data_IF_183763932349
#
_entry.id   IF_183763932349
#
_cell.length_a   1.000
_cell.length_b   1.000
_cell.length_c   1.000
_cell.angle_alpha   90.00
_cell.angle_beta   90.00
_cell.angle_gamma   90.00
#
_symmetry.space_group_name_H-M   'P 1'
#
loop_
_entity.id
_entity.type
_entity.pdbx_description
1 polymer ?
#
# COMPACT_ATOMS: atom_id res chain seq x y z
N UNK A 1 -30.97 -15.89 -27.21
CA UNK A 1 -30.26 -14.74 -28.05
C UNK A 1 -31.79 -13.54 -27.20
N UNK A 2 -30.98 -12.91 -26.05
CA UNK A 2 -31.73 -11.99 -25.38
C UNK A 2 -30.43 -11.02 -25.04
N UNK A 3 -30.78 -9.78 -25.95
CA UNK A 3 -29.24 -8.41 -25.92
C UNK A 3 -30.16 -7.19 -24.83
N UNK A 4 -29.65 -7.34 -23.11
CA UNK A 4 -29.95 -5.82 -22.54
C UNK A 4 -29.04 -5.07 -22.99
N UNK A 5 -29.77 -4.01 -23.90
CA UNK A 5 -29.33 -2.72 -24.40
C UNK A 5 -29.43 -1.68 -22.94
N UNK A 6 -28.41 -1.16 -22.79
CA UNK A 6 -28.09 -0.41 -21.75
C UNK A 6 -28.22 1.00 -22.55
N UNK A 7 -29.45 1.42 -21.82
CA UNK A 7 -30.32 2.76 -22.52
C UNK A 7 -28.97 4.08 -22.25
N UNK A 8 -28.26 4.61 -23.08
CA UNK A 8 -27.18 5.75 -22.98
C UNK A 8 -28.12 7.22 -22.72
N UNK A 9 -28.87 7.55 -21.48
CA UNK A 9 -29.52 8.82 -21.56
C UNK A 9 -27.90 10.32 -21.77
N UNK A 10 -28.65 10.72 -22.67
CA UNK A 10 -27.46 11.81 -22.98
C UNK A 10 -27.81 13.40 -22.08
N UNK A 11 -26.60 13.30 -21.59
CA UNK A 11 -26.31 14.58 -21.01
C UNK A 11 -24.63 14.60 -21.14
N UNK A 12 -24.31 14.92 -22.28
CA UNK A 12 -22.93 15.75 -22.64
C UNK A 12 -22.46 16.39 -21.46
N UNK A 13 -22.20 16.20 -20.44
CA UNK A 13 -20.94 16.51 -19.48
C UNK A 13 -19.62 16.27 -20.20
N UNK A 14 -18.64 17.49 -20.86
CA UNK A 14 -17.96 17.08 -21.00
C UNK A 14 -16.76 16.21 -20.70
N UNK A 15 -17.03 15.01 -20.66
CA UNK A 15 -16.21 13.86 -19.99
C UNK A 15 -15.06 14.44 -19.40
N UNK A 16 -14.58 14.52 -17.82
CA UNK A 16 -13.97 14.95 -17.27
C UNK A 16 -12.84 14.10 -16.54
N UNK A 17 -12.92 13.18 -17.28
CA UNK A 17 -12.02 11.60 -16.54
C UNK A 17 -12.54 11.06 -15.73
N UNK A 18 -12.22 10.06 -15.04
CA UNK A 18 -12.50 9.23 -13.20
C UNK A 18 -11.91 10.27 -12.58
N UNK A 19 -12.72 11.03 -11.54
CA UNK A 19 -11.47 11.84 -10.72
C UNK A 19 -10.94 11.06 -9.17
N UNK A 20 -11.72 9.92 -9.28
CA UNK A 20 -11.06 8.86 -8.12
C UNK A 20 -10.35 8.14 -8.65
N UNK A 21 -8.73 8.17 -9.29
CA UNK A 21 -7.46 7.68 -9.54
C UNK A 21 -6.94 7.58 -7.70
N UNK A 22 -6.20 6.14 -8.07
CA UNK A 22 -5.49 5.78 -7.06
C UNK A 22 -3.89 5.34 -7.31
N UNK A 23 -2.81 4.56 -6.60
CA UNK A 23 -2.13 3.46 -6.86
C UNK A 23 -2.73 2.67 -7.64
N UNK A 24 -3.86 1.88 -7.72
CA UNK A 24 -4.74 0.73 -8.07
C UNK A 24 -4.75 0.96 -9.54
N UNK A 25 -4.72 2.14 -10.38
CA UNK A 25 -4.66 2.37 -11.53
C UNK A 25 -3.63 2.49 -12.64
N UNK A 26 -4.02 2.79 -13.76
CA UNK A 26 -2.74 2.65 -14.04
C UNK A 26 -2.46 4.19 -15.16
N UNK A 27 -1.04 4.93 -15.07
CA UNK A 27 0.14 4.21 -15.12
C UNK A 27 0.41 4.50 -13.72
N UNK A 28 1.31 3.28 -13.44
CA UNK A 28 1.77 3.25 -11.96
C UNK A 28 3.25 2.63 -11.94
N UNK A 29 4.47 2.43 -10.99
CA UNK A 29 5.01 1.88 -10.61
C UNK A 29 4.93 0.71 -9.62
N UNK A 30 5.84 -0.35 -9.50
CA UNK A 30 5.46 -1.08 -8.18
C UNK A 30 6.87 -0.96 -7.69
N UNK A 31 7.31 -1.19 -6.13
CA UNK A 31 8.76 -0.87 -6.01
C UNK A 31 8.65 -2.76 -4.92
N UNK A 32 10.09 -3.19 -4.46
CA UNK A 32 9.99 -3.87 -3.50
C UNK A 32 11.16 -3.66 -3.01
N UNK A 33 11.64 -4.65 -1.67
CA UNK A 33 12.82 -4.25 -0.70
C UNK A 33 13.08 -4.51 0.70
N UNK A 34 13.09 -3.49 1.26
CA UNK A 34 13.21 -4.06 2.67
C UNK A 34 13.14 -2.55 3.78
N UNK A 35 12.50 -2.84 4.69
CA UNK A 35 12.00 -1.83 5.53
C UNK A 35 12.93 -1.74 7.07
N UNK A 36 13.40 -0.97 7.58
CA UNK A 36 13.93 -0.93 8.57
C UNK A 36 12.54 -0.07 9.75
N UNK A 37 12.12 -0.48 11.04
CA UNK A 37 11.31 0.07 12.03
C UNK A 37 11.95 -0.46 13.36
N UNK A 38 12.92 0.21 13.60
CA UNK A 38 13.45 0.11 14.75
C UNK A 38 12.87 0.57 16.11
N UNK A 39 11.66 0.19 16.81
CA UNK A 39 10.41 0.78 17.61
C UNK A 39 11.10 0.27 18.97
N UNK A 40 10.96 1.90 19.92
CA UNK A 40 11.31 1.54 21.37
C UNK A 40 9.80 0.75 21.71
N UNK A 41 10.09 -0.50 22.24
CA UNK A 41 9.05 -1.71 22.96
C UNK A 41 9.10 -0.95 24.28
N UNK A 42 9.78 -0.17 24.83
CA UNK A 42 9.46 0.57 26.41
C UNK A 42 8.30 1.27 26.10
N UNK A 43 7.58 1.53 25.17
CA UNK A 43 6.69 2.31 25.05
C UNK A 43 5.62 1.89 25.13
N UNK A 44 5.05 0.92 24.94
CA UNK A 44 4.21 -0.46 25.05
C UNK A 44 3.36 -0.29 26.59
N UNK A 45 4.06 0.22 27.11
CA UNK A 45 3.63 0.09 28.62
C UNK A 45 3.75 1.81 29.10
N UNK A 46 2.03 1.75 29.31
CA UNK A 46 1.86 2.95 29.86
C UNK A 46 2.47 3.96 31.41
N UNK A 47 2.85 2.75 32.03
CA UNK A 47 3.39 2.71 33.18
C UNK A 47 5.15 3.04 32.78
N UNK A 48 5.63 3.14 31.92
CA UNK A 48 6.94 3.40 31.45
C UNK A 48 7.49 5.12 31.47
N UNK A 49 5.80 5.53 31.30
CA UNK A 49 5.97 7.58 31.58
C UNK A 49 5.80 7.76 33.10
N UNK A 50 5.66 6.94 33.67
CA UNK A 50 5.69 7.82 35.15
C UNK A 50 7.05 7.64 35.62
N UNK A 51 8.04 8.86 35.17
CA UNK A 51 9.42 9.49 35.89
C UNK A 51 9.89 8.68 37.18
N UNK A 52 8.93 8.43 38.16
CA UNK A 52 8.75 8.59 39.36
C UNK A 52 9.51 7.30 39.82
N UNK A 53 9.17 6.51 38.90
CA UNK A 53 8.89 4.75 39.35
C UNK A 53 9.55 3.85 37.91
N UNK A 54 9.96 4.96 37.37
CA UNK A 54 10.60 4.35 36.09
C UNK A 54 12.40 4.35 36.52
N UNK A 55 13.07 2.92 36.29
CA UNK A 55 14.07 2.58 36.64
C UNK A 55 15.17 2.43 35.79
N UNK A 56 16.36 2.40 35.60
CA UNK A 56 17.29 1.92 34.95
C UNK A 56 17.14 -0.01 34.26
N UNK A 57 16.29 -0.63 35.55
CA UNK A 57 15.82 -2.00 34.98
C UNK A 57 14.84 -2.36 34.33
N UNK A 58 13.99 -1.56 33.57
CA UNK A 58 12.65 -0.89 32.81
C UNK A 58 13.21 -1.17 31.78
N UNK A 59 14.60 -0.66 30.88
CA UNK A 59 15.62 -0.49 29.67
C UNK A 59 16.04 -1.88 29.95
N UNK A 60 16.06 -2.73 30.16
CA UNK A 60 16.80 -3.73 29.87
C UNK A 60 15.69 -5.06 28.85
N UNK A 61 16.79 -5.81 28.33
CA UNK A 61 15.93 -6.50 27.02
C UNK A 61 15.47 -7.36 27.38
N UNK A 62 14.03 -7.74 27.01
CA UNK A 62 13.58 -9.17 27.52
C UNK A 62 12.80 -9.85 26.22
N UNK A 63 11.94 -10.73 26.26
CA UNK A 63 10.96 -11.46 25.69
C UNK A 63 9.71 -10.27 25.13
N UNK A 64 9.56 -10.03 26.22
CA UNK A 64 8.13 -8.76 25.69
C UNK A 64 9.12 -7.31 25.37
N UNK A 65 9.92 -7.12 25.86
CA UNK A 65 10.89 -5.60 25.26
C UNK A 65 11.69 -5.92 24.70
N UNK A 66 11.48 -6.70 23.73
CA UNK A 66 12.45 -7.21 22.48
C UNK A 66 13.90 -5.74 21.90
N UNK A 67 13.32 -4.43 21.94
CA UNK A 67 13.88 -3.29 21.47
C UNK A 67 13.16 -2.62 22.62
N UNK A 68 13.68 -2.20 23.85
CA UNK A 68 13.07 -1.52 24.88
C UNK A 68 14.34 0.35 24.41
N UNK A 69 15.14 0.26 23.75
CA UNK A 69 15.40 1.74 23.27
C UNK A 69 15.62 1.92 21.83
N UNK A 70 14.77 1.44 21.42
CA UNK A 70 14.64 0.89 20.07
C UNK A 70 14.63 3.11 19.49
N UNK A 71 15.28 3.29 18.74
CA UNK A 71 15.22 4.73 18.18
C UNK A 71 14.06 5.32 17.55
N UNK A 72 13.19 4.28 17.22
CA UNK A 72 11.79 4.96 16.42
C UNK A 72 12.38 4.69 14.94
N UNK A 73 13.29 4.24 14.30
CA UNK A 73 14.14 4.77 13.08
C UNK A 73 13.22 4.12 12.26
N UNK A 74 12.64 4.95 11.46
CA UNK A 74 11.92 4.23 9.83
C UNK A 74 12.92 4.48 8.76
N UNK A 75 13.40 3.10 7.97
CA UNK A 75 14.05 3.40 6.36
C UNK A 75 13.30 2.25 5.23
N UNK A 76 13.97 2.89 4.71
CA UNK A 76 13.34 2.05 3.28
C UNK A 76 14.48 2.10 2.09
N UNK A 77 15.14 0.59 2.36
CA UNK A 77 16.06 -0.21 1.16
C UNK A 77 15.19 -0.90 -0.17
N UNK A 78 14.69 0.13 -0.64
CA UNK A 78 13.82 -0.59 -1.72
C UNK A 78 14.24 0.14 -3.24
N UNK A 79 13.57 -0.95 -4.22
CA UNK A 79 14.13 -0.37 -6.17
C UNK A 79 12.45 -0.54 -6.44
N UNK A 80 12.11 -0.05 -7.66
CA UNK A 80 11.48 -0.18 -8.47
C UNK A 80 11.21 -1.37 -9.21
N UNK A 81 10.63 -1.90 -9.36
CA UNK A 81 10.68 -3.18 -10.16
C UNK A 81 9.27 -3.85 -11.15
N UNK A 82 8.52 -2.85 -11.52
CA UNK A 82 7.68 -2.89 -12.33
C UNK A 82 7.09 -1.54 -12.80
N UNK A 83 7.05 -0.95 -14.14
CA UNK A 83 6.02 0.07 -14.50
C UNK A 83 5.33 -0.15 -15.74
N UNK A 84 3.85 -0.05 -15.17
CA UNK A 84 2.58 0.14 -16.01
C UNK A 84 2.11 1.04 -16.34
N UNK A 85 2.14 1.28 -17.93
CA UNK A 85 1.77 2.30 -18.42
C UNK A 85 0.45 2.44 -18.70
N UNK A 86 -0.13 3.57 -19.08
CA UNK A 86 -1.83 3.86 -19.18
C UNK A 86 -2.86 3.03 -20.40
N UNK A 87 -1.81 2.47 -20.71
CA UNK A 87 -1.90 1.52 -22.17
C UNK A 87 -2.54 0.17 -21.54
N UNK A 88 -1.84 -0.37 -20.31
CA UNK A 88 -2.14 -1.46 -19.51
C UNK A 88 -0.80 -2.32 -19.86
N UNK A 89 0.14 -1.99 -20.32
CA UNK A 89 1.11 -2.64 -20.54
C UNK A 89 2.33 -2.63 -19.48
N UNK A 90 3.06 -3.48 -19.01
CA UNK A 90 3.57 -3.85 -17.91
C UNK A 90 4.90 -4.13 -18.28
N UNK A 91 5.82 -3.72 -17.67
CA UNK A 91 7.45 -3.79 -18.36
C UNK A 91 8.44 -3.76 -16.97
N UNK A 92 9.01 -5.61 -16.99
CA UNK A 92 10.22 -5.37 -16.07
C UNK A 92 11.57 -5.21 -15.99
N UNK A 93 11.89 -5.44 -17.50
CA UNK A 93 12.82 -5.89 -18.21
C UNK A 93 13.75 -5.08 -18.59
N UNK A 94 14.51 -3.38 -17.50
CA UNK A 94 14.61 -2.43 -17.70
C UNK A 94 14.76 -1.59 -18.77
N UNK A 95 13.78 -1.96 -20.04
CA UNK A 95 13.54 -1.02 -20.54
C UNK A 95 13.38 0.53 -20.58
N UNK A 96 12.76 0.57 -19.53
CA UNK A 96 12.60 1.84 -19.05
C UNK A 96 13.74 2.38 -17.67
N UNK A 97 14.18 3.35 -17.88
CA UNK A 97 15.14 4.43 -17.02
C UNK A 97 14.83 3.91 -15.32
N UNK A 98 13.99 4.00 -14.95
CA UNK A 98 12.95 4.05 -13.72
C UNK A 98 13.48 2.88 -12.89
N UNK A 99 13.15 1.87 -13.76
CA UNK A 99 13.16 0.41 -13.56
C UNK A 99 14.62 0.04 -13.09
N UNK A 100 14.68 -0.55 -11.56
CA UNK A 100 15.39 -0.41 -10.74
C UNK A 100 16.10 0.59 -10.38
N UNK A 101 15.40 1.81 -10.54
CA UNK A 101 15.69 2.78 -9.17
C UNK A 101 15.58 2.92 -7.75
N UNK A 102 16.76 3.05 -6.90
CA UNK A 102 16.61 3.16 -6.06
C UNK A 102 15.91 4.05 -5.16
N UNK A 103 15.50 3.57 -3.94
CA UNK A 103 14.75 4.23 -3.06
C UNK A 103 16.32 5.01 -2.26
N UNK A 104 16.23 6.62 -2.06
CA UNK A 104 17.26 7.17 -1.39
C UNK A 104 16.49 7.66 -0.63
N UNK A 105 16.75 7.88 1.43
CA UNK A 105 15.99 9.19 1.95
C UNK A 105 16.49 10.69 1.59
N UNK A 106 14.93 10.67 1.68
CA UNK A 106 15.29 12.34 0.89
C UNK A 106 15.75 13.62 2.14
N UNK A 107 15.62 13.21 3.15
CA UNK A 107 16.66 13.62 3.85
C UNK A 107 18.16 13.53 4.82
N UNK A 108 18.33 14.44 5.14
CA UNK A 108 20.21 14.03 6.05
C UNK A 108 19.20 12.90 7.75
N UNK A 109 17.96 12.73 8.20
CA UNK A 109 17.56 12.09 9.22
C UNK A 109 16.59 11.26 8.75
N UNK A 110 16.49 10.12 9.29
CA UNK A 110 15.70 9.10 9.45
C UNK A 110 14.19 9.44 9.22
N UNK A 111 13.12 8.71 8.94
CA UNK A 111 11.96 9.15 9.52
C UNK A 111 11.45 8.81 10.71
N UNK A 112 10.54 8.34 11.38
CA UNK A 112 9.88 7.86 12.77
C UNK A 112 8.96 7.11 12.70
N UNK A 113 8.94 6.07 12.87
CA UNK A 113 7.84 4.84 12.99
C UNK A 113 7.56 5.49 14.79
N UNK A 114 6.34 5.51 14.97
CA UNK A 114 5.56 6.02 16.55
C UNK A 114 4.06 5.03 16.11
N UNK A 115 4.24 4.93 17.35
CA UNK A 115 2.44 4.70 18.11
C UNK A 115 2.09 5.82 18.74
N UNK A 116 1.26 6.14 18.24
CA UNK A 116 0.48 7.38 18.90
C UNK A 116 -0.44 7.38 20.26
N UNK A 117 -0.34 5.85 20.31
CA UNK A 117 -1.21 5.10 21.81
C UNK A 117 -0.22 4.03 22.34
N UNK A 118 0.38 4.27 23.35
CA UNK A 118 1.26 3.15 24.36
C UNK A 118 0.37 1.93 23.95
N UNK A 119 -1.20 2.43 24.02
CA UNK A 119 -2.13 0.86 24.16
C UNK A 119 -2.49 0.78 23.01
N UNK A 120 -2.48 1.29 21.93
CA UNK A 120 -2.71 0.83 20.42
C UNK A 120 -1.62 0.62 19.51
N UNK A 121 -0.93 -0.19 19.13
CA UNK A 121 0.22 -1.07 19.06
C UNK A 121 0.05 -1.02 17.79
N UNK A 122 -0.88 -1.34 17.07
CA UNK A 122 -1.34 -2.13 15.74
C UNK A 122 -1.22 -0.26 14.72
N UNK A 123 -1.76 0.80 15.12
CA UNK A 123 -1.98 1.96 14.29
C UNK A 123 -0.65 2.93 14.41
N UNK A 124 0.65 2.55 14.25
CA UNK A 124 1.53 3.23 14.29
C UNK A 124 1.38 3.58 12.65
N UNK A 125 2.69 5.20 12.99
CA UNK A 125 2.40 6.03 11.75
C UNK A 125 4.16 6.92 11.46
N UNK A 126 4.43 6.49 10.36
CA UNK A 126 5.42 7.09 10.05
C UNK A 126 5.63 8.03 9.60
N UNK A 127 6.17 9.55 10.18
CA UNK A 127 6.51 10.71 10.36
C UNK A 127 7.79 11.27 9.57
N UNK A 128 7.88 12.09 9.18
CA UNK A 128 9.16 12.94 8.25
C UNK A 128 9.30 12.27 7.00
N UNK A 129 8.93 10.54 6.43
CA UNK A 129 9.72 10.39 5.29
C UNK A 129 9.45 11.09 4.11
N UNK A 130 10.63 11.26 3.97
CA UNK A 130 10.52 12.13 2.34
C UNK A 130 11.72 11.02 1.53
N UNK A 131 10.68 10.66 0.75
CA UNK A 131 11.44 9.49 -0.71
C UNK A 131 12.20 10.17 -1.78
N UNK A 132 12.83 9.58 -1.72
CA UNK A 132 13.25 9.87 -3.02
C UNK A 132 13.60 8.71 -4.28
N UNK A 133 13.39 8.86 -5.28
CA UNK A 133 13.02 7.41 -6.14
C UNK A 133 14.35 7.97 -7.42
N UNK A 134 15.82 7.13 -7.17
CA UNK A 134 16.55 7.60 -8.03
C UNK A 134 17.04 9.11 -8.09
N UNK A 135 17.34 9.33 -9.94
CA UNK A 135 17.08 11.31 -9.99
C UNK A 135 16.69 11.39 -10.48
N UNK A 136 14.80 10.82 -10.37
CA UNK A 136 13.47 10.67 -11.07
C UNK A 136 12.64 12.24 -10.23
N UNK A 137 12.41 11.84 -8.91
CA UNK A 137 11.62 12.83 -8.28
C UNK A 137 12.00 12.44 -6.39
N UNK A 138 11.09 13.36 -5.62
CA UNK A 138 11.20 13.24 -4.39
C UNK A 138 10.14 13.73 -3.93
N UNK A 139 9.61 13.22 -3.09
CA UNK A 139 7.90 13.67 -2.04
C UNK A 139 8.03 13.56 -0.40
N UNK A 140 6.95 13.94 -0.18
CA UNK A 140 7.03 13.98 1.11
C UNK A 140 6.09 12.61 1.45
N UNK A 141 6.25 11.60 2.51
CA UNK A 141 4.73 10.60 2.65
C UNK A 141 4.33 11.62 3.52
N UNK A 142 2.66 11.31 2.99
CA UNK A 142 1.70 12.29 4.44
C UNK A 142 1.89 10.64 5.68
N UNK A 143 1.88 11.36 7.10
CA UNK A 143 1.40 10.38 8.13
C UNK A 143 -0.06 9.47 8.08
N UNK A 144 -0.20 8.51 7.97
CA UNK A 144 -1.08 7.40 8.20
C UNK A 144 -1.05 6.38 9.01
N UNK A 145 -1.84 6.03 9.62
CA UNK A 145 -1.93 5.00 10.46
C UNK A 145 -1.72 3.26 10.05
N UNK A 146 -1.06 2.41 10.35
CA UNK A 146 -1.17 1.05 9.31
C UNK A 146 -2.25 0.72 9.81
N UNK A 147 -2.70 -0.11 8.89
CA UNK A 147 -4.23 -0.65 8.66
C UNK A 147 -3.89 -2.12 8.17
N UNK A 148 -5.37 -2.90 8.21
CA UNK A 148 -5.36 -4.32 7.75
C UNK A 148 -4.28 -4.97 8.49
N UNK A 149 -3.86 -5.36 9.71
CA UNK A 149 -3.06 -6.07 10.60
C UNK A 149 -3.39 -7.33 10.83
N UNK A 150 -3.10 -8.43 10.40
CA UNK A 150 -2.91 -9.39 10.64
C UNK A 150 -1.89 -10.95 10.36
N UNK A 151 -2.01 -12.15 11.47
CA UNK A 151 -1.19 -12.72 10.89
C UNK A 151 -0.87 -13.39 9.18
N UNK A 152 -0.05 -13.44 8.64
CA UNK A 152 0.34 -13.40 7.40
C UNK A 152 1.30 -14.80 6.86
N UNK A 153 2.12 -15.41 7.64
CA UNK A 153 2.92 -16.13 7.55
C UNK A 153 2.19 -17.33 8.31
N UNK A 154 2.05 -18.30 6.81
CA UNK A 154 1.40 -19.69 7.27
C UNK A 154 2.22 -20.85 8.32
N UNK A 155 3.45 -20.44 8.20
CA UNK A 155 4.68 -21.52 9.00
C UNK A 155 5.13 -21.14 10.29
N UNK A 156 4.73 -19.70 10.24
CA UNK A 156 5.80 -19.32 11.66
C UNK A 156 5.35 -17.61 11.86
N UNK A 157 5.84 -16.42 12.93
CA UNK A 157 4.82 -15.70 13.27
C UNK A 157 5.79 -14.41 12.56
N UNK A 158 4.70 -14.41 11.91
CA UNK A 158 5.05 -12.80 11.08
C UNK A 158 3.70 -12.37 10.54
N UNK A 159 3.47 -11.23 11.23
CA UNK A 159 2.34 -10.10 10.81
C UNK A 159 1.95 -9.49 9.10
N UNK A 160 1.40 -8.87 8.96
CA UNK A 160 1.08 -8.37 7.56
C UNK A 160 0.30 -7.04 8.29
N UNK A 161 0.93 -5.84 7.31
CA UNK A 161 0.41 -4.53 7.19
C UNK A 161 0.70 -3.57 6.11
N UNK A 162 -0.70 -2.58 6.10
CA UNK A 162 -0.62 -1.84 5.39
C UNK A 162 -0.24 -0.57 5.85
N UNK A 163 0.16 0.19 4.76
CA UNK A 163 0.25 1.92 4.55
C UNK A 163 -0.09 2.43 3.35
N UNK A 164 -1.33 3.22 3.66
CA UNK A 164 -1.85 3.90 2.45
C UNK A 164 -2.27 5.38 2.58
N UNK A 165 -1.25 6.11 1.46
CA UNK A 165 -1.06 7.56 1.69
C UNK A 165 -0.82 8.26 0.47
N UNK A 166 -0.63 9.46 0.53
CA UNK A 166 -0.66 10.29 -0.42
C UNK A 166 0.94 11.22 -0.53
N UNK A 167 1.37 10.95 -1.23
CA UNK A 167 2.79 11.60 -1.93
C UNK A 167 2.15 13.33 -1.92
N UNK A 168 3.34 14.28 -1.29
CA UNK A 168 3.10 15.74 -1.20
C UNK A 168 4.64 16.20 -1.15
N UNK A 169 3.90 17.32 -1.99
CA UNK A 169 6.03 18.35 -2.16
C UNK A 169 6.60 17.91 -3.23
N UNK A 170 5.62 17.32 -4.30
CA UNK A 170 6.50 16.67 -5.33
C UNK A 170 7.37 17.38 -5.94
N UNK A 171 8.63 17.17 -6.18
CA UNK A 171 10.06 17.65 -6.68
C UNK A 171 10.16 16.70 -7.81
N UNK A 172 9.93 17.12 -9.18
CA UNK A 172 10.73 16.53 -10.10
C UNK A 172 12.28 16.81 -10.35
N UNK A 173 13.16 15.53 -10.09
CA UNK A 173 14.74 15.80 -10.34
C UNK A 173 14.80 15.73 -11.46
N UNK A 174 15.77 16.48 -12.38
CA UNK A 174 16.43 16.40 -13.29
C UNK A 174 17.95 15.85 -13.11
N UNK A 175 18.28 14.83 -14.28
CA UNK A 175 19.24 14.91 -15.38
C UNK A 175 19.26 13.86 -16.36
N UNK A 176 19.43 13.83 -17.42
CA UNK A 176 19.73 13.42 -18.72
C UNK A 176 19.22 11.83 -19.07
N UNK A 177 18.22 10.99 -17.97
CA UNK A 177 17.33 10.06 -18.45
C UNK A 177 16.38 10.24 -18.33
N UNK A 178 15.67 10.47 -19.37
CA UNK A 178 14.20 10.70 -19.43
C UNK A 178 13.70 8.98 -19.74
N UNK A 179 12.90 8.84 -18.27
CA UNK A 179 11.93 7.54 -18.20
C UNK A 179 10.63 7.81 -19.07
N UNK A 180 10.13 6.97 -20.00
CA UNK A 180 8.94 7.63 -20.58
C UNK A 180 7.74 7.25 -19.72
N UNK A 181 7.89 6.31 -18.45
CA UNK A 181 6.79 6.21 -17.74
C UNK A 181 6.75 7.86 -16.64
N UNK A 182 7.94 8.65 -16.34
CA UNK A 182 7.77 9.60 -15.70
C UNK A 182 7.23 11.09 -16.80
N UNK A 183 7.70 10.97 -17.78
CA UNK A 183 6.80 11.96 -19.01
C UNK A 183 5.34 11.55 -19.03
N UNK A 184 5.16 10.28 -19.20
CA UNK A 184 3.24 9.92 -19.12
C UNK A 184 2.91 10.56 -17.87
N UNK A 185 3.33 10.81 -16.47
CA UNK A 185 3.01 11.08 -15.30
C UNK A 185 2.81 12.41 -15.42
N UNK A 186 3.57 12.81 -15.89
CA UNK A 186 3.82 14.23 -15.83
C UNK A 186 2.71 14.89 -17.19
N UNK A 187 2.82 14.49 -18.01
CA UNK A 187 1.35 14.35 -18.64
C UNK A 187 0.08 14.29 -18.58
N UNK A 188 -0.34 13.13 -17.83
CA UNK A 188 -1.37 13.21 -17.06
C UNK A 188 -2.03 13.18 -16.42
N UNK A 189 -0.70 13.95 -15.45
CA UNK A 189 -0.79 15.46 -14.48
C UNK A 189 -1.59 16.54 -14.70
N UNK A 190 -0.99 16.50 -16.00
CA UNK A 190 -2.13 18.12 -16.83
C UNK A 190 -3.61 17.98 -16.84
N UNK A 191 -3.77 17.20 -16.39
CA UNK A 191 -5.92 16.85 -16.54
C UNK A 191 -6.01 17.21 -15.60
N UNK A 192 -7.75 17.75 -15.50
CA UNK A 192 -8.22 18.46 -15.08
C UNK A 192 -8.32 17.47 -13.53
N UNK A 193 -8.65 16.43 -13.91
CA UNK A 193 -9.06 15.44 -12.55
C UNK A 193 -8.24 14.41 -11.75
N UNK A 194 -6.80 15.26 -12.07
CA UNK A 194 -5.37 14.49 -11.58
C UNK A 194 -5.13 15.32 -10.82
N UNK A 195 -4.05 15.16 -9.60
CA UNK A 195 -3.53 16.64 -8.64
C UNK A 195 -2.64 16.18 -9.79
N UNK A 196 -1.31 18.01 -9.95
CA UNK A 196 -0.73 18.30 -10.33
C UNK A 196 0.60 18.00 -9.44
N UNK A 197 0.55 18.22 -8.31
CA UNK A 197 1.03 17.80 -7.25
C UNK A 197 1.28 16.68 -6.36
N UNK A 198 0.03 15.74 -6.28
CA UNK A 198 0.15 14.70 -5.84
C UNK A 198 0.65 13.02 -6.45
N UNK A 199 0.90 12.00 -5.46
CA UNK A 199 0.81 11.22 -6.21
C UNK A 199 -0.04 10.20 -5.30
N UNK A 200 -0.68 8.90 -5.19
CA UNK A 200 -1.06 8.13 -4.40
C UNK A 200 -0.02 7.04 -3.91
N UNK A 201 0.63 6.57 -2.82
CA UNK A 201 1.05 5.67 -2.58
C UNK A 201 0.10 4.28 -1.59
N UNK A 202 0.52 3.22 -1.91
CA UNK A 202 0.38 2.21 -0.64
C UNK A 202 1.62 0.92 -0.64
N UNK A 203 1.64 0.34 0.68
CA UNK A 203 2.47 -0.56 0.52
C UNK A 203 2.43 -1.56 1.75
N UNK A 204 2.82 -2.81 1.48
CA UNK A 204 2.38 -3.33 2.57
C UNK A 204 3.85 -3.71 3.03
N UNK A 205 3.52 -4.12 4.65
CA UNK A 205 5.16 -4.58 5.34
C UNK A 205 4.16 -5.69 5.72
N UNK A 206 5.17 -6.82 5.74
CA UNK A 206 5.80 -8.37 6.32
C UNK A 206 6.97 -8.70 6.52
N UNK A 207 6.98 -10.13 7.15
CA UNK A 207 8.60 -10.22 7.26
C UNK A 207 9.53 -9.54 8.57
N UNK A 208 8.76 -9.07 9.50
CA UNK A 208 9.36 -8.21 10.13
C UNK A 208 10.04 -9.39 11.34
N UNK A 209 11.27 -8.74 11.50
CA UNK A 209 12.66 -9.70 12.29
C UNK A 209 12.52 -8.88 13.96
N UNK A 210 11.68 -9.58 15.08
CA UNK A 210 11.51 -8.95 16.33
C UNK A 210 12.85 -9.61 17.00
N UNK A 211 13.28 -10.91 16.63
CA UNK A 211 14.22 -11.40 17.73
C UNK A 211 15.70 -10.66 17.55
N UNK A 212 16.21 -10.34 18.56
CA UNK A 212 17.62 -9.20 18.83
C UNK A 212 18.67 -9.98 18.79
N UNK A 213 18.79 -11.29 18.16
CA UNK A 213 19.64 -12.25 18.39
C UNK A 213 20.07 -12.02 16.70
N UNK A 214 19.25 -11.94 15.75
CA UNK A 214 19.27 -12.33 14.41
C UNK A 214 20.03 -11.36 13.72
N UNK A 215 20.76 -10.95 12.94
CA UNK A 215 21.71 -10.06 12.03
C UNK A 215 20.42 -8.94 11.58
N UNK A 216 19.12 -9.19 11.01
CA UNK A 216 17.93 -9.42 10.18
C UNK A 216 16.77 -8.21 10.99
N UNK A 217 17.63 -8.25 12.50
CA UNK A 217 17.32 -7.71 13.56
C UNK A 217 16.24 -6.16 13.01
N UNK A 218 15.10 -5.53 13.79
CA UNK A 218 14.20 -4.42 13.54
C UNK A 218 13.93 -4.16 11.70
N UNK A 219 14.42 -5.14 11.05
CA UNK A 219 14.27 -5.08 9.38
C UNK A 219 12.79 -6.44 9.22
N UNK A 220 12.35 -5.92 8.11
CA UNK A 220 11.21 -6.59 7.25
C UNK A 220 11.21 -6.43 5.79
N UNK A 221 10.38 -6.96 5.11
CA UNK A 221 10.11 -6.76 3.84
C UNK A 221 8.81 -6.03 3.09
N UNK A 222 9.19 -4.83 2.05
CA UNK A 222 8.13 -4.14 1.94
C UNK A 222 7.89 -4.03 0.28
N UNK A 223 6.70 -4.37 -0.11
CA UNK A 223 5.91 -4.05 -1.43
C UNK A 223 5.02 -3.57 -1.52
N UNK A 224 5.20 -2.13 -2.65
CA UNK A 224 4.33 -1.12 -2.77
C UNK A 224 3.94 -0.88 -4.55
N UNK A 225 3.08 0.00 -4.09
CA UNK A 225 2.87 0.80 -5.84
C UNK A 225 2.41 2.19 -5.81
N UNK A 226 3.04 3.08 -6.41
CA UNK A 226 2.94 4.45 -6.04
C UNK A 226 2.51 4.60 -7.66
N UNK A 227 1.27 5.63 -7.98
CA UNK A 227 0.40 6.19 -9.11
C UNK A 227 0.17 7.17 -8.58
N UNK A 228 -1.07 7.76 -9.84
CA UNK A 228 -1.27 9.05 -10.39
C UNK A 228 -2.68 9.05 -8.63
N UNK A 229 -2.43 10.22 -8.87
CA UNK A 229 -3.84 11.05 -7.33
C UNK A 229 -4.69 11.34 -7.99
N UNK A 230 -6.24 11.00 -8.36
CA UNK A 230 -7.19 11.63 -8.55
C UNK A 230 -7.92 13.04 -7.78
N UNK A 231 -7.97 14.13 -8.09
CA UNK A 231 -8.85 14.99 -7.61
C UNK A 231 -9.99 15.03 -6.48
N UNK A 232 -10.50 13.99 -6.80
CA UNK A 232 -11.64 13.53 -5.52
C UNK A 232 -10.93 12.65 -5.10
N UNK A 233 -10.37 11.63 -4.87
CA UNK A 233 -9.73 9.99 -4.17
C UNK A 233 -9.26 10.52 -2.79
N UNK A 234 -9.93 9.74 -2.25
CA UNK A 234 -9.26 9.63 -0.72
C UNK A 234 -8.07 9.25 -0.67
N UNK A 235 -7.27 9.72 0.41
CA UNK A 235 -5.69 9.73 0.76
C UNK A 235 -5.57 8.29 1.60
N UNK A 236 -6.00 8.00 2.55
CA UNK A 236 -6.11 7.04 2.95
C UNK A 236 -6.61 5.35 2.79
N UNK A 237 -7.80 5.66 2.00
CA UNK A 237 -8.45 4.56 1.88
C UNK A 237 -8.65 4.52 0.25
N UNK A 238 -8.99 3.38 -0.74
CA UNK A 238 -9.06 3.15 -1.75
C UNK A 238 -10.80 3.30 -1.84
N UNK A 239 -11.10 4.60 -2.62
CA UNK A 239 -12.04 4.74 -2.98
C UNK A 239 -12.94 2.73 -3.76
N UNK A 240 -14.14 2.55 -3.02
CA UNK A 240 -14.09 1.28 -3.67
C UNK A 240 -14.66 0.39 -3.04
N UNK A 241 -14.87 -1.40 -3.44
CA UNK A 241 -15.21 -2.35 -2.66
C UNK A 241 -14.21 -2.72 -2.36
N UNK A 242 -14.48 -3.55 -0.92
CA UNK A 242 -13.37 -4.77 -0.24
C UNK A 242 -14.42 -6.13 -0.80
N UNK A 243 -13.58 -6.94 -1.37
CA UNK A 243 -13.70 -8.72 -1.30
C UNK A 243 -13.43 -8.56 0.06
N UNK A 244 -14.69 -9.31 0.54
CA UNK A 244 -14.72 -9.75 1.61
C UNK A 244 -13.91 -11.22 1.97
N UNK A 245 -13.17 -11.12 2.92
CA UNK A 245 -12.70 -12.84 3.46
C UNK A 245 -13.43 -13.48 3.55
N UNK A 246 -13.32 -14.84 3.96
CA UNK A 246 -14.28 -16.45 3.85
C UNK A 246 -13.57 -17.30 4.34
N UNK A 247 -12.28 -16.55 5.29
CA UNK A 247 -11.49 -17.28 6.04
C UNK A 247 -11.04 -16.63 6.76
N UNK A 248 -10.39 -16.99 7.88
CA UNK A 248 -9.58 -16.31 8.99
C UNK A 248 -8.00 -16.07 8.45
N UNK A 249 -7.66 -17.46 7.50
CA UNK A 249 -5.99 -17.56 6.70
C UNK A 249 -6.17 -16.50 5.47
N UNK A 250 -6.77 -15.43 5.19
CA UNK A 250 -6.25 -14.35 4.21
C UNK A 250 -7.32 -13.12 4.73
N UNK A 251 -7.23 -12.10 4.18
CA UNK A 251 -7.08 -10.15 4.52
C UNK A 251 -7.96 -10.10 3.12
N UNK A 252 -9.32 -9.24 3.78
CA UNK A 252 -10.39 -9.09 2.65
C UNK A 252 -9.34 -7.81 2.01
N UNK A 253 -9.43 -7.52 0.86
CA UNK A 253 -9.01 -6.94 -0.58
C UNK A 253 -9.64 -5.55 -1.58
N UNK A 254 -9.01 -4.55 -1.07
CA UNK A 254 -9.55 -3.56 -2.00
C UNK A 254 -9.63 -3.83 -3.52
N UNK A 255 -10.56 -3.36 -4.00
CA UNK A 255 -10.81 -3.36 -5.50
C UNK A 255 -11.66 -2.17 -5.81
N UNK A 256 -11.16 -2.17 -7.19
CA UNK A 256 -12.06 -1.38 -7.77
C UNK A 256 -12.35 -1.88 -9.49
N UNK A 257 -13.73 -1.40 -10.08
CA UNK A 257 -14.38 -1.83 -11.00
C UNK A 257 -14.31 -0.88 -12.28
N UNK A 258 -13.11 -0.53 -12.98
CA UNK A 258 -13.50 0.36 -14.21
C UNK A 258 -14.09 -0.28 -15.22
N UNK A 259 -15.26 0.46 -15.13
CA UNK A 259 -16.43 0.31 -16.06
C UNK A 259 -16.29 0.93 -17.75
N UNK A 260 -15.39 1.56 -17.89
CA UNK A 260 -14.54 2.07 -18.93
C UNK A 260 -13.71 1.26 -20.00
N UNK A 261 -12.83 0.75 -18.92
CA UNK A 261 -11.70 0.29 -19.59
C UNK A 261 -12.10 -1.41 -19.17
N UNK A 262 -13.54 -1.44 -18.79
CA UNK A 262 -13.89 -2.94 -18.71
C UNK A 262 -13.11 -3.91 -17.88
N UNK A 263 -12.64 -3.17 -16.71
CA UNK A 263 -11.36 -4.09 -16.32
C UNK A 263 -11.69 -4.36 -14.53
N UNK A 264 -11.46 -5.00 -13.97
CA UNK A 264 -11.68 -4.61 -12.49
C UNK A 264 -9.64 -5.21 -11.73
N UNK A 265 -9.35 -3.87 -10.82
CA UNK A 265 -8.03 -3.95 -10.26
C UNK A 265 -8.12 -4.45 -9.19
N UNK A 266 -7.70 -5.28 -8.71
CA UNK A 266 -7.65 -5.86 -7.13
C UNK A 266 -6.06 -5.73 -6.94
N UNK A 267 -5.99 -5.44 -5.42
CA UNK A 267 -5.11 -5.84 -4.42
C UNK A 267 -4.98 -6.64 -3.77
N UNK A 268 -4.16 -8.00 -3.85
CA UNK A 268 -4.06 -9.00 -3.02
C UNK A 268 -2.82 -8.98 -2.03
N UNK A 269 -1.95 -7.50 -1.92
CA UNK A 269 -0.81 -7.37 -1.82
C UNK A 269 -0.53 -7.77 0.02
N UNK A 270 -1.46 -7.53 0.78
CA UNK A 270 -1.92 -8.06 2.21
C UNK A 270 -2.92 -8.89 2.27
N UNK A 271 -3.57 -9.60 1.42
CA UNK A 271 -4.65 -10.32 1.72
C UNK A 271 -4.40 -11.66 1.05
N UNK A 272 -3.27 -12.19 0.85
CA UNK A 272 -2.75 -13.32 0.33
C UNK A 272 -1.95 -13.92 1.74
N UNK A 273 -1.54 -15.11 2.39
CA UNK A 273 -0.49 -15.01 3.38
C UNK A 273 0.53 -15.81 2.74
N UNK A 274 1.68 -16.02 3.25
CA UNK A 274 2.99 -16.13 2.64
C UNK A 274 3.43 -17.08 3.30
N UNK A 275 4.72 -17.89 2.93
CA UNK A 275 6.04 -18.66 3.31
C UNK A 275 6.95 -17.74 4.04
N UNK A 276 7.88 -18.47 4.59
CA UNK A 276 8.86 -18.15 5.28
C UNK A 276 9.73 -17.59 4.81
N UNK A 277 9.87 -17.67 3.21
CA UNK A 277 10.81 -17.49 1.69
C UNK A 277 10.00 -16.00 1.48
N UNK A 278 8.79 -15.94 2.23
CA UNK A 278 8.18 -14.59 1.17
C UNK A 278 7.10 -15.03 0.15
N UNK A 279 7.19 -16.22 -0.45
CA UNK A 279 6.27 -16.32 -1.62
C UNK A 279 4.89 -16.63 -1.02
N UNK A 280 3.63 -15.80 -1.95
CA UNK A 280 2.49 -16.37 -1.48
C UNK A 280 2.11 -17.48 -1.56
N UNK A 281 0.98 -17.96 -0.97
CA UNK A 281 0.57 -19.26 -1.07
C UNK A 281 -0.96 -19.31 -2.55
N UNK A 282 -0.49 -19.37 -3.44
CA UNK A 282 -1.43 -19.52 -4.49
C UNK A 282 -2.67 -20.47 -4.22
N UNK A 283 -2.21 -21.67 -3.69
CA UNK A 283 -3.41 -22.20 -3.27
C UNK A 283 -4.70 -21.52 -2.45
N UNK A 284 -4.38 -20.20 -2.29
CA UNK A 284 -5.54 -19.81 -1.85
C UNK A 284 -6.20 -19.56 -2.74
N UNK A 285 -5.53 -18.81 -3.89
CA UNK A 285 -6.41 -18.51 -5.20
C UNK A 285 -7.35 -19.13 -5.79
N UNK A 286 -6.91 -20.97 -5.85
CA UNK A 286 -8.25 -21.48 -5.83
C UNK A 286 -9.38 -21.42 -5.18
N UNK A 287 -9.48 -20.69 -4.39
CA UNK A 287 -10.83 -20.54 -3.60
C UNK A 287 -11.06 -18.88 -3.51
N UNK A 288 -10.69 -18.18 -4.83
CA UNK A 288 -11.42 -17.12 -5.37
C UNK A 288 -12.27 -17.34 -5.86
N UNK A 289 -13.85 -16.69 -5.11
CA UNK A 289 -15.37 -16.98 -6.31
C UNK A 289 -15.90 -15.35 -5.93
N UNK A 290 -16.52 -15.02 -7.30
CA UNK A 290 -16.98 -14.31 -7.44
C UNK A 290 -18.85 -14.80 -7.44
N UNK A 291 -19.48 -13.86 -6.78
CA UNK A 291 -20.89 -13.73 -6.22
C UNK A 291 -21.31 -12.92 -7.60
N UNK A 292 -22.33 -13.84 -8.69
CA UNK A 292 -23.48 -12.91 -9.36
C UNK A 292 -24.49 -13.35 -8.56
N UNK A 293 -25.48 -12.20 -8.90
CA UNK A 293 -26.60 -12.23 -7.79
C UNK A 293 -27.79 -13.17 -9.09
N UNK A 294 -28.27 -14.23 -9.09
CA UNK A 294 -29.72 -14.81 -9.74
C UNK A 294 -30.15 -14.47 -10.00
N UNK A 295 -30.84 -12.80 -8.98
CA UNK A 295 -32.28 -12.60 -9.03
C UNK A 295 -32.27 -10.69 -9.24
N UNK A 296 -31.32 -10.55 -10.27
CA UNK A 296 -31.30 -8.99 -10.41
C UNK A 296 -32.15 -8.87 -12.04
N UNK A 297 -33.15 -8.34 -11.58
CA UNK A 297 -33.97 -7.33 -12.94
C UNK A 297 -33.45 -5.91 -13.00
N UNK A 298 -33.08 -5.40 -13.55
CA UNK A 298 -32.34 -4.34 -13.84
C UNK A 298 -32.08 -3.05 -13.10
N UNK A 299 -32.93 -2.99 -12.14
CA UNK A 299 -33.48 -1.81 -11.47
C UNK A 299 -33.48 -2.42 -9.85
N UNK A 300 -33.07 -3.75 -9.21
CA UNK A 300 -33.21 -4.01 -7.87
C UNK A 300 -32.16 -3.91 -7.07
N UNK A 301 -31.92 -3.30 -6.04
CA UNK A 301 -30.73 -3.40 -5.10
C UNK A 301 -30.48 -4.79 -4.43
N UNK A 302 -29.24 -4.85 -4.88
CA UNK A 302 -28.25 -6.49 -3.93
C UNK A 302 -28.54 -6.28 -2.38
N UNK A 303 -29.21 -6.91 -1.77
CA UNK A 303 -29.64 -7.29 -0.82
C UNK A 303 -28.89 -8.97 0.29
N UNK A 304 -28.37 -8.93 1.41
CA UNK A 304 -27.70 -9.99 1.71
C UNK A 304 -29.21 -11.37 1.26
N UNK A 305 -30.06 -10.92 0.65
CA UNK A 305 -31.14 -12.16 0.75
C UNK A 305 -30.93 -12.55 -0.90
N UNK A 306 -30.32 -11.57 -1.53
CA UNK A 306 -30.25 -12.57 -2.79
C UNK A 306 -29.38 -13.77 -2.88
N UNK A 307 -29.79 -14.82 -3.72
CA UNK A 307 -28.99 -15.67 -4.48
C UNK A 307 -28.05 -15.41 -5.35
N UNK A 308 -26.64 -15.74 -4.82
CA UNK A 308 -25.61 -15.88 -5.36
C UNK A 308 -25.06 -17.01 -6.10
N UNK A 309 -25.07 -16.77 -7.43
CA UNK A 309 -24.61 -18.08 -8.45
C UNK A 309 -22.69 -18.02 -7.90
N UNK A 310 -21.99 -18.49 -7.54
CA UNK A 310 -20.42 -18.41 -7.23
C UNK A 310 -19.84 -19.11 -8.53
N UNK A 311 -18.70 -18.47 -9.03
CA UNK A 311 -18.19 -18.69 -10.21
C UNK A 311 -16.42 -18.49 -9.71
#
# INVERSE_FOLDING_TARGET
>A
MAEAKLSVSSSLQKDQGNPYINYLFNPRLTFTGTFQADVPSINNLVGNFDTRNFVQYDTLRGDDFWSPLGSGEWDVKASVTQVCYDNGTCVTDGRDPILKAKFKGGNRTLAKCVDLDPQAQFFAKIWGWKLRIGDFFSADFTPTPSQYFWPKMIDGDSEGAVFQSVLTGLTWIHDKATSPFIEEWKKEMNKRNVHSDKLSIRFNVDMYEDDFKKSTFTYGRITGTIGLMGVKSPPFFSHGRMLHRQSPNVQSAPFIVDKKKRKIYIDFGNSLPITKNGSFDTKVLQKLYVGIPRDIDGSSRISCNNKFFWI
#
